data_IF_765007927322
#
_entry.id   IF_765007927322
#
_cell.length_a   1.000
_cell.length_b   1.000
_cell.length_c   1.000
_cell.angle_alpha   90.00
_cell.angle_beta   90.00
_cell.angle_gamma   90.00
#
_symmetry.space_group_name_H-M   'P 1'
#
loop_
_entity.id
_entity.type
_entity.pdbx_description
1 polymer ?
#
# COMPACT_ATOMS: atom_id res chain seq x y z
N UNK A 1 71.27 6.63 29.74
CA UNK A 1 70.99 8.01 29.00
C UNK A 1 70.36 8.46 28.85
N UNK A 2 70.31 9.68 30.07
CA UNK A 2 69.25 10.44 30.21
C UNK A 2 68.77 11.44 28.89
N UNK A 3 67.47 11.87 29.00
CA UNK A 3 67.30 13.37 28.45
C UNK A 3 65.91 13.76 29.14
N UNK A 4 66.44 14.81 29.34
CA UNK A 4 65.36 16.00 30.43
C UNK A 4 64.23 16.44 29.53
N UNK A 5 63.22 16.25 30.68
CA UNK A 5 61.72 17.11 30.32
C UNK A 5 61.93 18.34 30.95
N UNK A 6 61.87 19.08 29.36
CA UNK A 6 62.04 20.88 30.48
C UNK A 6 60.08 21.18 29.98
N UNK A 7 59.86 21.66 31.42
CA UNK A 7 58.87 22.39 31.35
C UNK A 7 58.80 23.39 31.11
N UNK A 8 57.75 23.85 30.30
CA UNK A 8 57.55 25.14 29.87
C UNK A 8 56.35 26.46 30.67
N UNK A 9 56.83 27.21 31.19
CA UNK A 9 56.01 27.55 32.36
C UNK A 9 55.20 28.71 31.55
N UNK A 10 54.14 28.46 31.37
CA UNK A 10 52.97 30.00 30.41
C UNK A 10 52.79 30.96 31.77
N UNK A 11 53.15 32.26 31.62
CA UNK A 11 53.10 33.38 31.80
C UNK A 11 51.77 33.80 32.19
N UNK A 12 51.34 34.65 33.09
CA UNK A 12 50.31 34.73 33.54
C UNK A 12 49.21 35.61 32.62
N UNK A 13 50.08 35.99 31.62
CA UNK A 13 49.67 37.23 30.39
C UNK A 13 48.63 36.02 29.30
N UNK A 14 49.08 35.07 28.91
CA UNK A 14 48.40 34.11 28.36
C UNK A 14 47.61 33.47 29.11
N UNK A 15 46.67 33.58 30.12
CA UNK A 15 45.36 33.09 30.41
C UNK A 15 44.97 34.30 30.36
N UNK A 16 44.86 35.68 30.64
CA UNK A 16 43.88 36.54 30.03
C UNK A 16 43.73 36.68 28.66
N UNK A 17 44.49 36.45 28.38
CA UNK A 17 44.07 36.30 26.43
C UNK A 17 43.42 35.09 25.95
N UNK A 18 43.59 33.91 26.44
CA UNK A 18 42.73 32.74 26.33
C UNK A 18 41.78 32.76 26.88
N UNK A 19 40.73 33.46 28.25
CA UNK A 19 39.62 34.03 28.62
C UNK A 19 39.03 35.31 28.30
N UNK A 20 39.50 36.00 27.59
CA UNK A 20 38.73 37.14 26.32
C UNK A 20 38.26 36.31 24.72
N UNK A 21 39.13 34.90 24.97
CA UNK A 21 38.61 34.52 23.78
C UNK A 21 37.62 33.22 23.97
N UNK A 22 37.88 33.06 24.85
CA UNK A 22 36.26 32.27 25.49
C UNK A 22 35.45 33.24 25.15
N UNK A 23 35.37 33.94 25.88
CA UNK A 23 34.07 35.04 26.22
C UNK A 23 33.67 35.67 25.04
N UNK A 24 34.34 35.73 23.83
CA UNK A 24 33.97 36.25 23.10
C UNK A 24 32.92 35.04 21.86
N UNK A 25 33.76 33.98 21.84
CA UNK A 25 33.04 32.75 20.92
C UNK A 25 31.86 32.43 22.01
N UNK A 26 31.98 32.96 23.46
CA UNK A 26 30.33 32.37 23.98
C UNK A 26 29.18 33.35 23.36
N UNK A 27 29.60 34.47 23.32
CA UNK A 27 28.72 35.29 22.83
C UNK A 27 28.58 35.95 21.61
N UNK A 28 29.33 35.25 20.29
CA UNK A 28 29.03 34.52 19.14
C UNK A 28 27.97 33.43 18.85
N UNK A 29 28.29 32.75 19.55
CA UNK A 29 27.42 31.77 19.45
C UNK A 29 26.09 31.66 20.10
N UNK A 30 25.86 32.56 20.89
CA UNK A 30 24.77 33.05 21.41
C UNK A 30 23.63 33.92 20.14
N UNK A 31 24.28 34.71 19.40
CA UNK A 31 23.54 35.21 18.68
C UNK A 31 23.70 34.78 17.13
N UNK A 32 24.29 33.79 16.69
CA UNK A 32 23.43 33.01 15.54
C UNK A 32 22.75 31.62 16.03
N UNK A 33 22.29 31.36 17.06
CA UNK A 33 21.20 30.74 17.31
C UNK A 33 20.08 30.86 16.69
N UNK A 34 19.99 32.47 16.31
CA UNK A 34 18.52 33.20 15.76
C UNK A 34 18.16 33.67 14.45
N UNK A 35 19.48 32.51 13.79
CA UNK A 35 19.30 32.58 12.04
C UNK A 35 19.65 30.86 11.28
N UNK A 36 19.50 29.95 11.96
CA UNK A 36 19.06 28.77 11.86
C UNK A 36 18.13 28.37 11.89
N UNK A 37 16.95 28.56 11.64
CA UNK A 37 15.82 27.99 11.92
C UNK A 37 15.76 27.26 10.65
N UNK A 38 16.16 25.88 10.84
CA UNK A 38 15.55 24.98 9.58
C UNK A 38 14.37 24.90 9.47
N UNK A 39 13.84 25.69 8.34
CA UNK A 39 12.43 25.54 7.35
C UNK A 39 11.89 24.06 7.15
N UNK A 40 12.10 23.05 7.91
CA UNK A 40 11.71 21.82 8.23
C UNK A 40 11.61 21.79 9.37
N UNK A 41 10.24 22.72 9.85
CA UNK A 41 9.01 22.16 10.69
C UNK A 41 8.44 20.65 10.04
N UNK A 42 7.82 19.77 10.82
CA UNK A 42 7.16 18.77 9.81
C UNK A 42 6.43 19.19 9.16
N UNK A 43 6.52 18.80 8.20
CA UNK A 43 5.89 19.17 6.66
C UNK A 43 4.27 19.02 6.91
N UNK A 44 3.66 20.14 7.17
CA UNK A 44 2.63 20.37 7.47
C UNK A 44 1.53 19.87 6.38
N UNK A 45 1.18 18.95 6.52
CA UNK A 45 -0.21 18.61 5.32
C UNK A 45 -0.59 19.42 5.96
N UNK A 46 -0.66 20.08 4.24
CA UNK A 46 -1.67 21.16 3.98
C UNK A 46 -3.23 20.26 3.91
N UNK A 47 -3.90 20.86 5.37
CA UNK A 47 -5.39 19.68 5.33
C UNK A 47 -5.68 19.73 4.32
N UNK A 48 -6.10 18.70 3.39
CA UNK A 48 -6.76 18.33 2.49
C UNK A 48 -8.09 19.05 3.09
N UNK A 49 -8.83 19.80 2.35
CA UNK A 49 -9.82 20.30 2.24
C UNK A 49 -10.82 18.83 2.45
N UNK A 50 -11.86 18.00 3.64
CA UNK A 50 -12.58 17.32 3.74
C UNK A 50 -13.56 17.02 2.89
N UNK A 51 -13.33 16.61 1.48
CA UNK A 51 -14.00 15.91 0.48
C UNK A 51 -13.86 14.27 1.42
N UNK A 52 -14.91 14.31 2.09
CA UNK A 52 -15.12 13.28 2.87
C UNK A 52 -15.85 12.23 2.21
N UNK A 53 -14.73 11.33 1.24
CA UNK A 53 -15.72 10.68 0.48
C UNK A 53 -14.51 9.60 0.13
N UNK A 54 -14.11 8.90 1.40
CA UNK A 54 -12.90 8.41 1.69
C UNK A 54 -13.22 7.10 0.70
N UNK A 55 -12.14 6.94 -0.51
CA UNK A 55 -12.47 5.45 -1.75
C UNK A 55 -11.11 4.42 -0.68
N UNK A 56 -12.01 3.26 -1.42
CA UNK A 56 -10.97 2.35 -0.72
C UNK A 56 -9.62 2.36 -0.74
N UNK A 57 -8.87 2.58 -1.96
CA UNK A 57 -7.71 3.29 -2.50
C UNK A 57 -6.88 3.97 -1.58
N UNK A 58 -7.81 5.62 -1.37
CA UNK A 58 -6.94 5.86 -0.30
C UNK A 58 -7.39 6.01 0.94
N UNK A 59 -8.10 4.91 1.72
CA UNK A 59 -7.98 4.61 3.14
C UNK A 59 -6.78 3.62 3.40
N UNK A 60 -6.81 2.87 2.10
CA UNK A 60 -5.89 1.61 2.28
C UNK A 60 -4.29 2.40 2.12
N UNK A 61 -3.68 3.24 1.48
CA UNK A 61 -2.58 4.15 1.05
C UNK A 61 -2.53 5.38 2.46
N UNK A 62 -3.55 5.73 3.55
CA UNK A 62 -3.55 6.27 4.52
C UNK A 62 -3.01 5.24 5.28
N UNK A 63 -3.73 4.27 5.60
CA UNK A 63 -3.00 2.80 6.87
C UNK A 63 -2.42 2.57 6.49
N UNK A 64 -1.26 2.83 5.10
CA UNK A 64 0.10 1.97 4.82
C UNK A 64 0.95 3.22 5.21
N UNK A 65 0.38 4.45 4.81
CA UNK A 65 1.61 5.30 5.08
C UNK A 65 3.03 5.12 6.34
N UNK A 66 2.61 4.90 7.66
CA UNK A 66 3.39 4.93 8.65
C UNK A 66 3.70 3.77 7.87
N UNK A 67 4.25 2.92 7.42
CA UNK A 67 4.59 1.12 7.15
C UNK A 67 5.85 1.07 6.40
N UNK A 68 5.78 1.76 5.93
CA UNK A 68 7.19 1.67 4.56
C UNK A 68 8.39 1.59 4.77
N UNK A 69 8.44 1.58 6.68
CA UNK A 69 9.91 1.51 7.44
C UNK A 69 9.89 0.33 7.91
N UNK A 70 9.16 -0.65 8.16
CA UNK A 70 9.06 -1.48 9.12
C UNK A 70 9.25 -3.28 8.67
N UNK A 71 9.75 -4.00 8.74
CA UNK A 71 9.50 -5.28 8.43
C UNK A 71 8.19 -5.82 9.51
N UNK A 72 6.96 -6.18 8.46
CA UNK A 72 6.53 -6.21 9.16
C UNK A 72 6.00 -8.65 9.16
N UNK A 73 6.46 -9.25 10.12
CA UNK A 73 5.92 -10.80 9.64
C UNK A 73 6.74 -11.46 8.85
N UNK A 74 7.75 -11.18 8.08
CA UNK A 74 8.11 -11.70 7.28
C UNK A 74 7.90 -11.26 5.36
N UNK A 75 7.29 -10.31 5.69
CA UNK A 75 7.06 -9.73 4.51
C UNK A 75 8.47 -8.37 4.50
N UNK A 76 8.84 -8.68 3.36
CA UNK A 76 10.14 -7.57 3.57
C UNK A 76 9.53 -6.09 2.37
N UNK A 77 8.84 -6.34 2.16
CA UNK A 77 8.11 -4.69 1.67
C UNK A 77 6.58 -5.00 0.69
N UNK A 78 5.78 -3.97 0.78
CA UNK A 78 4.93 -3.29 0.59
C UNK A 78 4.94 -3.04 -0.83
N UNK A 79 4.57 -3.93 -2.28
CA UNK A 79 4.85 -3.43 -3.57
C UNK A 79 3.47 -2.86 -4.08
N UNK A 80 2.83 -1.59 -4.80
CA UNK A 80 2.15 -0.72 -4.63
C UNK A 80 1.46 -0.11 -3.77
N UNK A 81 1.68 -0.38 -2.49
CA UNK A 81 1.29 -0.04 -1.56
C UNK A 81 0.73 -0.62 -0.82
N UNK A 82 0.30 -2.23 -0.99
CA UNK A 82 -0.50 -2.88 -0.17
C UNK A 82 -0.42 -4.05 -0.70
N UNK A 83 0.03 -4.94 -1.86
CA UNK A 83 0.78 -6.18 -2.26
C UNK A 83 1.76 -6.70 -1.70
N UNK A 84 1.53 -7.71 -0.78
CA UNK A 84 2.99 -8.27 0.39
C UNK A 84 4.00 -8.68 -0.67
N UNK A 85 5.20 -8.50 -0.32
CA UNK A 85 6.44 -9.38 -1.02
C UNK A 85 7.15 -9.99 0.32
N UNK A 86 7.37 -11.27 0.33
CA UNK A 86 8.21 -12.18 1.09
C UNK A 86 9.27 -12.16 0.77
N UNK A 87 10.47 -12.09 1.46
CA UNK A 87 12.08 -12.66 1.71
C UNK A 87 12.54 -13.76 1.35
N UNK A 88 11.79 -14.63 1.09
CA UNK A 88 12.44 -16.32 1.07
C UNK A 88 11.76 -16.96 -0.11
N UNK A 89 10.81 -15.98 -0.57
CA UNK A 89 10.27 -16.83 -2.42
C UNK A 89 10.50 -15.45 -3.35
N UNK A 90 11.16 -15.83 -4.44
CA UNK A 90 11.38 -14.81 -5.29
C UNK A 90 10.27 -14.67 -5.81
N UNK A 91 9.14 -13.51 -5.51
CA UNK A 91 7.88 -13.21 -5.92
C UNK A 91 7.41 -13.97 -7.13
N UNK A 92 7.32 -15.12 -7.46
CA UNK A 92 6.46 -15.03 -9.06
C UNK A 92 5.29 -13.99 -8.29
N UNK A 93 6.01 -12.79 -9.54
CA UNK A 93 4.66 -12.09 -9.74
C UNK A 93 3.82 -13.39 -10.55
N UNK A 94 2.35 -13.30 -10.01
CA UNK A 94 1.29 -14.00 -10.42
C UNK A 94 0.97 -13.83 -12.01
N UNK A 95 1.81 -14.48 -12.72
CA UNK A 95 2.36 -14.42 -14.08
C UNK A 95 1.57 -15.94 -14.76
N UNK A 96 0.51 -15.64 -15.37
CA UNK A 96 -0.36 -16.44 -16.19
C UNK A 96 -1.05 -17.64 -15.47
N UNK A 97 -1.79 -17.56 -14.41
CA UNK A 97 -2.51 -18.33 -14.29
C UNK A 97 -1.64 -19.67 -12.67
N UNK A 98 -0.57 -19.32 -12.44
CA UNK A 98 0.18 -20.05 -11.70
C UNK A 98 -0.38 -20.13 -10.31
N UNK A 99 -0.74 -19.19 -10.11
CA UNK A 99 -1.67 -18.76 -8.82
C UNK A 99 -2.77 -18.33 -8.65
N UNK A 100 -3.66 -19.20 -9.22
CA UNK A 100 -4.85 -19.26 -9.42
C UNK A 100 -5.37 -20.60 -8.03
N UNK A 101 -6.44 -19.87 -7.24
CA UNK A 101 -7.19 -20.95 -6.77
C UNK A 101 -7.52 -22.01 -7.58
N UNK A 102 -7.84 -23.18 -6.74
CA UNK A 102 -8.49 -23.84 -7.86
C UNK A 102 -9.62 -24.06 -8.09
N UNK A 103 -10.36 -24.42 -9.06
CA UNK A 103 -11.33 -24.65 -9.65
C UNK A 103 -12.05 -26.03 -8.84
N UNK A 104 -13.46 -26.09 -8.44
CA UNK A 104 -13.61 -27.43 -8.22
C UNK A 104 -14.56 -27.67 -9.46
N UNK A 105 -15.10 -29.87 -9.52
CA UNK A 105 -15.80 -29.94 -10.58
C UNK A 105 -17.04 -29.31 -10.57
N UNK A 106 -17.69 -28.84 -9.76
CA UNK A 106 -19.23 -28.12 -9.73
C UNK A 106 -19.29 -26.50 -10.47
N UNK A 107 -17.89 -26.23 -10.41
CA UNK A 107 -17.88 -24.90 -11.01
C UNK A 107 -17.38 -23.68 -10.36
N UNK A 108 -17.29 -24.00 -9.05
CA UNK A 108 -17.21 -23.14 -8.00
C UNK A 108 -15.81 -22.95 -7.87
N UNK A 109 -14.64 -21.60 -7.55
CA UNK A 109 -13.70 -21.71 -6.78
C UNK A 109 -13.81 -21.15 -5.32
N UNK A 110 -13.60 -22.32 -4.45
CA UNK A 110 -13.55 -22.26 -3.15
C UNK A 110 -12.38 -21.96 -2.31
N UNK A 111 -12.07 -20.64 -1.72
CA UNK A 111 -10.95 -19.66 -1.24
C UNK A 111 -11.73 -20.23 0.32
N UNK A 112 -10.65 -21.21 1.22
CA UNK A 112 -10.78 -21.18 1.99
C UNK A 112 -10.53 -20.03 3.11
N UNK A 113 -11.04 -19.56 4.45
CA UNK A 113 -10.38 -18.88 5.19
C UNK A 113 -10.69 -19.02 7.09
N UNK A 114 -9.96 -18.36 7.24
CA UNK A 114 -9.70 -18.57 8.53
C UNK A 114 -9.48 -16.74 9.34
N UNK A 115 -10.92 -16.69 10.47
CA UNK A 115 -11.00 -15.20 10.87
C UNK A 115 -10.19 -15.12 12.22
N UNK A 116 -9.07 -14.15 12.35
CA UNK A 116 -8.80 -13.40 14.08
C UNK A 116 -9.94 -13.66 14.77
N UNK A 117 -9.21 -14.57 16.12
CA UNK A 117 -10.62 -14.11 17.45
C UNK A 117 -10.70 -12.83 17.99
N UNK A 118 -9.65 -11.99 17.44
CA UNK A 118 -9.53 -10.58 18.13
C UNK A 118 -10.29 -9.81 17.31
N UNK A 119 -10.65 -9.85 16.05
CA UNK A 119 -12.05 -9.00 15.43
C UNK A 119 -13.61 -9.50 16.44
N UNK A 120 -14.48 -8.55 16.54
CA UNK A 120 -15.28 -8.05 17.20
C UNK A 120 -16.34 -8.84 16.09
N UNK A 121 -18.00 -8.82 16.72
CA UNK A 121 -18.89 -9.88 15.68
C UNK A 121 -19.15 -8.70 14.89
N UNK A 122 -19.21 -7.34 14.66
CA UNK A 122 -19.15 -6.54 13.85
C UNK A 122 -18.76 -6.18 12.55
N UNK A 123 -17.18 -6.53 13.37
CA UNK A 123 -16.25 -6.28 12.02
C UNK A 123 -16.14 -7.70 11.66
N UNK A 124 -15.96 -8.72 11.86
CA UNK A 124 -16.80 -9.87 11.26
C UNK A 124 -17.45 -9.96 10.53
N UNK A 125 -18.88 -9.14 10.55
CA UNK A 125 -19.70 -9.33 9.74
C UNK A 125 -19.37 -7.92 8.36
N UNK A 126 -18.42 -7.23 8.79
CA UNK A 126 -17.89 -6.04 7.54
C UNK A 126 -17.16 -6.95 6.66
N UNK A 127 -15.95 -7.86 7.39
CA UNK A 127 -15.28 -8.41 6.42
C UNK A 127 -16.24 -9.81 5.66
N UNK A 128 -16.96 -10.66 6.04
CA UNK A 128 -18.02 -11.32 5.19
C UNK A 128 -18.66 -10.63 4.43
N UNK A 129 -19.55 -9.01 4.84
CA UNK A 129 -20.23 -8.63 3.70
C UNK A 129 -19.20 -7.89 2.11
N UNK A 130 -17.83 -7.84 2.39
CA UNK A 130 -17.05 -7.76 1.81
C UNK A 130 -16.36 -8.57 0.77
N UNK A 131 -16.39 -10.50 1.62
CA UNK A 131 -16.40 -11.15 0.73
C UNK A 131 -17.75 -11.31 0.19
N UNK A 132 -19.01 -11.23 0.32
CA UNK A 132 -20.07 -11.50 -0.08
C UNK A 132 -20.05 -10.43 -1.67
N UNK A 133 -19.53 -9.08 -1.36
CA UNK A 133 -19.91 -8.43 -3.03
C UNK A 133 -18.95 -8.81 -4.15
N UNK A 134 -17.77 -10.01 -4.06
CA UNK A 134 -17.00 -10.56 -4.56
C UNK A 134 -17.94 -12.15 -5.06
N UNK A 135 -18.43 -12.66 -4.32
CA UNK A 135 -19.30 -13.90 -4.30
C UNK A 135 -20.45 -13.44 -5.31
N UNK A 136 -21.07 -12.61 -4.87
CA UNK A 136 -22.36 -12.05 -5.76
C UNK A 136 -22.25 -11.93 -7.15
N UNK A 137 -22.37 -12.43 -8.59
CA UNK A 137 -22.23 -12.08 -9.91
C UNK A 137 -20.49 -12.64 -10.04
N UNK A 138 -20.09 -13.47 -9.24
CA UNK A 138 -18.82 -14.82 -9.70
C UNK A 138 -18.93 -16.33 -9.13
N UNK A 139 -18.05 -17.12 -9.67
CA UNK A 139 -18.42 -18.06 -9.46
C UNK A 139 -17.34 -18.07 -8.12
N UNK A 140 -16.58 -17.71 -7.45
CA UNK A 140 -16.32 -17.58 -5.98
C UNK A 140 -16.83 -17.85 -4.88
N UNK A 141 -16.43 -18.40 -4.03
CA UNK A 141 -17.59 -18.90 -2.91
C UNK A 141 -16.00 -18.71 -2.14
N UNK A 142 -15.82 -17.83 -0.78
CA UNK A 142 -15.60 -18.21 0.45
C UNK A 142 -16.38 -18.98 1.49
N UNK A 143 -15.20 -19.77 2.09
CA UNK A 143 -15.56 -20.83 2.94
C UNK A 143 -14.70 -20.75 4.17
N UNK A 144 -15.47 -21.76 5.32
CA UNK A 144 -14.33 -21.40 6.79
C UNK A 144 -13.76 -22.55 6.68
N UNK A 145 -12.39 -22.53 6.76
CA UNK A 145 -11.86 -23.27 6.79
C UNK A 145 -11.79 -24.34 8.00
N UNK A 146 -11.75 -25.75 7.03
CA UNK A 146 -11.96 -26.89 8.41
C UNK A 146 -10.48 -27.44 8.20
N UNK A 147 -10.16 -27.97 7.02
CA UNK A 147 -8.90 -28.80 6.60
C UNK A 147 -7.83 -28.51 5.40
N UNK A 148 -8.72 -27.12 4.82
CA UNK A 148 -8.14 -27.11 3.44
C UNK A 148 -6.72 -26.97 3.90
N UNK A 149 -5.44 -27.51 3.06
CA UNK A 149 -3.95 -26.82 3.13
C UNK A 149 -4.32 -25.50 2.61
N UNK A 150 -4.68 -25.32 1.78
CA UNK A 150 -3.83 -23.70 0.85
C UNK A 150 -5.34 -23.08 1.77
N UNK A 151 -5.48 -21.58 2.78
CA UNK A 151 -6.05 -20.69 2.83
C UNK A 151 -5.79 -19.32 3.15
N UNK A 152 -6.83 -18.80 3.46
CA UNK A 152 -6.67 -17.13 3.85
C UNK A 152 -6.35 -16.90 5.35
N UNK A 153 -5.61 -16.51 5.92
CA UNK A 153 -5.89 -16.04 7.57
C UNK A 153 -6.00 -14.55 7.34
N UNK A 154 -7.12 -14.51 7.92
CA UNK A 154 -6.96 -12.80 8.17
C UNK A 154 -7.02 -12.17 9.56
N UNK A 155 -5.80 -11.18 8.93
CA UNK A 155 -5.40 -10.93 10.45
C UNK A 155 -5.64 -9.41 10.70
N UNK A 156 -5.88 -8.91 12.12
CA UNK A 156 -5.98 -7.21 12.20
C UNK A 156 -4.45 -7.23 13.19
N UNK A 157 -3.31 -7.30 11.83
CA UNK A 157 -2.17 -6.84 11.75
C UNK A 157 -2.26 -5.03 11.57
N UNK A 158 -0.92 -4.85 11.45
CA UNK A 158 -0.80 -3.08 11.00
C UNK A 158 -0.81 -2.65 9.21
N UNK A 159 -1.59 -2.22 8.93
CA UNK A 159 -2.18 -1.61 7.57
C UNK A 159 -3.09 -2.76 6.87
N UNK A 160 -3.54 -2.26 5.79
CA UNK A 160 -4.12 -3.11 4.73
C UNK A 160 -3.36 -3.72 3.99
N UNK A 161 -3.37 -5.19 3.46
CA UNK A 161 -2.11 -5.69 2.62
C UNK A 161 -2.83 -7.05 2.25
N UNK A 162 -2.44 -7.42 1.15
CA UNK A 162 -2.48 -9.08 0.81
C UNK A 162 -1.62 -9.22 0.27
N UNK A 163 -1.35 -10.58 -0.34
CA UNK A 163 -0.39 -11.20 -1.11
C UNK A 163 -1.31 -11.51 -2.53
N UNK A 164 -0.34 -11.70 -3.54
CA UNK A 164 -1.13 -11.76 -4.64
C UNK A 164 -1.41 -13.26 -5.39
N UNK A 165 -2.46 -13.73 -5.92
CA UNK A 165 -2.80 -15.16 -5.86
C UNK A 165 -3.05 -16.00 -4.65
N UNK A 166 -3.38 -16.99 -5.18
CA UNK A 166 -2.71 -17.93 -4.16
C UNK A 166 -1.09 -18.30 -4.41
N UNK A 167 -0.68 -18.85 -2.67
CA UNK A 167 0.47 -18.66 -2.92
C UNK A 167 1.02 -20.02 -2.46
N UNK A 168 -0.08 -21.53 -2.11
CA UNK A 168 -0.24 -22.03 -1.23
C UNK A 168 0.08 -22.27 -0.35
N UNK A 169 -0.78 -23.21 1.09
CA UNK A 169 -0.74 -23.23 1.78
C UNK A 169 -1.44 -22.25 2.86
N UNK A 170 -0.79 -21.17 4.30
CA UNK A 170 -1.13 -20.16 4.57
C UNK A 170 -0.65 -19.01 4.08
N UNK A 171 -1.57 -17.93 3.92
CA UNK A 171 -1.18 -16.69 3.25
C UNK A 171 -2.20 -15.94 4.03
N UNK A 172 -1.26 -14.45 4.24
CA UNK A 172 -2.22 -13.59 5.33
C UNK A 172 -2.73 -12.55 4.40
N UNK A 173 -4.01 -12.12 4.86
CA UNK A 173 -4.31 -10.92 4.89
C UNK A 173 -4.36 -10.06 5.73
N UNK A 174 -3.83 -8.78 5.77
CA UNK A 174 -4.00 -7.97 7.17
C UNK A 174 -5.48 -6.78 6.84
N UNK A 175 -6.17 -6.58 7.99
CA UNK A 175 -7.38 -5.75 7.35
C UNK A 175 -7.39 -5.16 9.05
N UNK A 176 -5.80 -4.32 9.35
CA UNK A 176 -6.66 -3.79 10.74
C UNK A 176 -7.65 -2.84 11.05
N UNK A 177 -7.90 -2.97 12.11
CA UNK A 177 -8.82 -2.25 13.06
C UNK A 177 -8.70 -1.28 13.42
N UNK A 178 -9.43 -0.07 13.38
CA UNK A 178 -10.78 0.17 12.69
C UNK A 178 -10.23 0.52 10.69
N UNK A 179 -9.20 1.11 10.49
CA UNK A 179 -8.54 1.90 9.37
C UNK A 179 -9.54 0.50 8.21
N UNK A 180 -8.79 -0.28 8.37
CA UNK A 180 -9.37 -1.54 7.06
C UNK A 180 -10.95 -1.75 6.82
N UNK A 181 -11.52 -1.78 7.87
CA UNK A 181 -12.68 -2.33 8.10
C UNK A 181 -13.86 -2.11 7.69
N UNK A 182 -13.61 -1.39 6.12
CA UNK A 182 -15.25 -0.75 5.02
C UNK A 182 -15.15 -1.88 3.82
N UNK A 183 -16.30 -2.27 3.68
CA UNK A 183 -16.65 -3.01 2.62
C UNK A 183 -15.72 -2.92 1.42
N UNK A 184 -15.61 -2.11 0.85
CA UNK A 184 -14.57 -2.01 -0.55
C UNK A 184 -13.24 -2.02 -0.17
N UNK A 185 -12.37 -1.41 0.94
CA UNK A 185 -10.99 -1.70 1.25
C UNK A 185 -11.07 -3.62 0.98
N UNK A 186 -11.89 -4.18 2.33
CA UNK A 186 -12.16 -5.57 2.30
C UNK A 186 -11.82 -6.24 1.24
N UNK A 187 -12.80 -5.62 0.51
CA UNK A 187 -13.05 -6.50 -1.54
C UNK A 187 -11.80 -6.33 -2.33
N UNK A 188 -11.46 -5.12 -1.74
CA UNK A 188 -10.23 -4.86 -2.81
C UNK A 188 -8.72 -5.88 -2.27
N UNK A 189 -8.22 -6.33 -0.89
CA UNK A 189 -7.45 -7.02 -0.52
C UNK A 189 -8.12 -8.38 -0.72
N UNK A 190 -8.81 -8.62 -0.93
CA UNK A 190 -9.54 -9.88 -1.75
C UNK A 190 -9.63 -10.34 -2.80
N UNK A 191 -9.17 -8.95 -3.72
CA UNK A 191 -8.93 -9.31 -5.47
C UNK A 191 -7.75 -9.64 -5.68
N UNK A 192 -6.63 -8.66 -4.67
CA UNK A 192 -5.29 -9.35 -4.88
C UNK A 192 -4.98 -10.93 -4.15
N UNK A 193 -5.68 -11.08 -3.40
CA UNK A 193 -5.97 -12.65 -2.84
C UNK A 193 -6.65 -13.67 -4.36
N UNK A 194 -7.05 -12.90 -5.00
CA UNK A 194 -7.19 -13.52 -6.14
C UNK A 194 -6.84 -13.40 -7.46
N UNK A 195 -5.52 -12.29 -7.35
CA UNK A 195 -4.38 -12.57 -8.41
C UNK A 195 -4.79 -10.99 -9.20
N UNK A 196 -5.44 -10.36 -8.64
CA UNK A 196 -5.35 -9.06 -9.81
C UNK A 196 -4.34 -7.75 -8.41
N UNK A 197 -3.59 -7.42 -9.86
CA UNK A 197 -3.12 -5.96 -9.56
C UNK A 197 -3.83 -5.06 -9.52
N UNK A 198 -3.10 -3.56 -9.55
CA UNK A 198 -4.00 -2.52 -9.34
C UNK A 198 -4.27 -1.99 -11.27
N UNK A 199 -5.39 -1.02 -11.14
CA UNK A 199 -5.83 -0.83 -12.72
C UNK A 199 -4.96 -0.08 -12.94
N UNK A 200 -4.02 0.51 -12.30
CA UNK A 200 -3.17 1.39 -13.34
C UNK A 200 -1.81 1.18 -13.74
N UNK A 201 -1.41 -0.34 -13.05
CA UNK A 201 -0.45 -1.03 -13.24
C UNK A 201 -0.57 -1.95 -14.43
N UNK A 202 -1.58 -2.17 -15.05
CA UNK A 202 -1.66 -2.52 -16.63
C UNK A 202 -1.06 -2.49 -17.20
N UNK A 203 0.00 -2.96 -18.37
CA UNK A 203 0.87 -2.98 -19.46
C UNK A 203 0.20 -1.58 -20.49
N UNK A 204 -0.97 -2.06 -20.68
CA UNK A 204 -2.19 -0.94 -21.67
C UNK A 204 -2.57 0.26 -21.31
N UNK A 205 -2.12 0.80 -19.75
CA UNK A 205 -2.49 1.96 -19.05
C UNK A 205 -2.17 3.21 -19.57
N UNK A 206 -0.85 3.33 -20.32
CA UNK A 206 -0.46 4.60 -20.78
C UNK A 206 -1.45 5.07 -22.01
N UNK A 207 -2.59 4.33 -22.67
CA UNK A 207 -3.38 4.66 -23.85
C UNK A 207 -4.56 5.27 -22.33
N UNK A 208 -4.51 5.01 -21.75
CA UNK A 208 -6.33 5.67 -21.06
C UNK A 208 -5.36 6.54 -20.08
N UNK A 209 -4.48 6.92 -19.38
CA UNK A 209 -4.12 7.54 -17.98
C UNK A 209 -2.50 7.86 -18.38
N UNK A 210 -2.47 9.20 -18.04
CA UNK A 210 -0.90 9.81 -17.83
C UNK A 210 -0.43 9.99 -16.50
N UNK A 211 0.85 9.58 -16.24
CA UNK A 211 1.43 9.29 -15.07
C UNK A 211 1.85 10.92 -14.89
N UNK A 212 1.80 11.38 -14.14
CA UNK A 212 2.75 12.80 -13.71
C UNK A 212 3.77 12.35 -12.29
N UNK A 213 4.49 11.86 -13.17
CA UNK A 213 5.96 11.09 -12.31
C UNK A 213 6.70 12.39 -11.71
N UNK A 214 6.59 13.68 -11.91
CA UNK A 214 7.36 15.03 -11.04
C UNK A 214 6.55 14.82 -9.75
N UNK A 215 5.46 14.54 -10.04
CA UNK A 215 4.28 15.16 -8.55
C UNK A 215 4.33 13.80 -7.69
N UNK A 216 4.95 12.76 -7.86
CA UNK A 216 5.01 11.37 -6.87
C UNK A 216 6.27 11.66 -6.17
N UNK A 217 5.78 11.26 -4.78
CA UNK A 217 6.78 11.29 -3.86
C UNK A 217 8.37 10.16 -4.65
N UNK A 218 8.93 10.43 -4.32
CA UNK A 218 10.44 9.72 -5.08
C UNK A 218 10.64 8.56 -4.37
N UNK A 219 10.07 7.73 -3.20
CA UNK A 219 9.81 6.62 -2.86
C UNK A 219 8.89 5.57 -2.93
N UNK A 220 7.82 6.47 -3.71
CA UNK A 220 6.57 5.83 -4.08
C UNK A 220 6.65 5.39 -5.71
N UNK A 221 7.75 6.18 -6.42
CA UNK A 221 7.70 5.98 -7.54
C UNK A 221 7.45 4.57 -8.10
N UNK A 222 8.05 3.47 -7.99
CA UNK A 222 7.71 2.42 -7.83
C UNK A 222 6.51 1.70 -7.93
N UNK A 223 5.07 2.30 -7.36
CA UNK A 223 3.83 1.99 -7.39
C UNK A 223 3.50 2.15 -8.05
N UNK A 224 3.77 2.84 -9.39
CA UNK A 224 3.66 3.17 -10.63
C UNK A 224 3.97 2.46 -11.88
N UNK A 225 4.59 1.52 -11.37
CA UNK A 225 5.42 0.49 -12.36
C UNK A 225 4.51 -0.21 -13.27
N UNK A 226 4.74 -0.60 -14.23
CA UNK A 226 3.36 -1.57 -15.05
C UNK A 226 4.11 -2.99 -15.21
N UNK A 227 2.99 -3.71 -15.07
CA UNK A 227 2.76 -5.24 -14.90
C UNK A 227 3.04 -6.12 -16.75
N UNK A 228 3.21 -7.01 -16.62
CA UNK A 228 2.99 -7.64 -18.19
C UNK A 228 1.52 -8.41 -17.06
N UNK A 229 0.15 -8.02 -17.81
CA UNK A 229 -1.24 -8.57 -17.14
C UNK A 229 -1.64 -8.67 -18.25
N UNK A 230 -2.57 -10.29 -18.01
CA UNK A 230 -3.39 -10.34 -18.89
C UNK A 230 -4.64 -9.42 -18.87
N UNK A 231 -5.04 -8.74 -19.79
CA UNK A 231 -6.19 -7.90 -19.76
C UNK A 231 -7.12 -8.49 -20.24
N UNK A 232 -7.49 -10.16 -20.35
CA UNK A 232 -8.72 -10.98 -20.32
C UNK A 232 -9.50 -10.32 -21.31
N UNK A 233 -9.13 -9.55 -22.44
CA UNK A 233 -10.05 -8.79 -23.27
C UNK A 233 -10.75 -7.98 -22.75
N UNK A 234 -10.44 -7.18 -21.73
CA UNK A 234 -11.49 -6.27 -21.27
C UNK A 234 -10.99 -4.55 -20.85
N UNK A 235 -11.95 -4.00 -21.49
CA UNK A 235 -11.33 -2.34 -21.60
C UNK A 235 -11.32 -1.96 -20.40
N UNK A 236 -10.11 -0.77 -20.07
CA UNK A 236 -9.80 -0.73 -18.43
C UNK A 236 -10.30 0.27 -18.21
N UNK A 237 -10.59 0.03 -17.14
CA UNK A 237 -11.86 0.21 -16.13
C UNK A 237 -11.75 1.69 -14.91
N UNK A 238 -11.83 2.25 -15.61
CA UNK A 238 -11.31 3.94 -14.82
C UNK A 238 -12.46 3.72 -13.24
N UNK A 239 -13.70 2.89 -13.28
CA UNK A 239 -14.58 2.93 -11.97
C UNK A 239 -14.03 1.49 -11.13
N UNK A 240 -12.48 0.84 -11.91
CA UNK A 240 -11.98 -0.48 -10.75
C UNK A 240 -12.29 0.09 -9.33
N UNK A 241 -12.59 -0.79 -8.41
CA UNK A 241 -12.24 -0.32 -7.34
C UNK A 241 -10.84 -1.10 -6.73
N UNK A 242 -9.70 -1.18 -8.03
CA UNK A 242 -8.52 -1.60 -8.33
C UNK A 242 -7.61 -0.49 -8.45
N UNK A 243 -8.21 0.51 -8.83
CA UNK A 243 -7.44 1.97 -9.34
C UNK A 243 -7.25 2.91 -8.52
N UNK A 244 -5.84 3.32 -8.21
CA UNK A 244 -5.34 4.37 -7.62
C UNK A 244 -6.18 5.52 -8.10
N UNK A 245 -6.48 6.86 -6.60
CA UNK A 245 -7.29 7.74 -7.02
C UNK A 245 -6.44 8.74 -7.67
N UNK A 246 -6.49 10.01 -8.09
CA UNK A 246 -6.07 11.29 -9.29
C UNK A 246 -4.34 11.41 -8.21
N UNK A 247 -4.86 11.71 -7.29
CA UNK A 247 -3.50 12.16 -6.39
C UNK A 247 -2.81 10.57 -5.03
N UNK A 248 -2.92 9.57 -5.43
CA UNK A 248 -2.30 8.58 -4.97
C UNK A 248 -0.93 9.31 -4.92
N UNK A 249 -0.61 9.20 -3.96
CA UNK A 249 1.16 9.20 -3.13
C UNK A 249 1.79 10.83 -3.75
N UNK A 250 0.61 11.53 -4.13
CA UNK A 250 0.56 12.99 -4.02
C UNK A 250 2.44 13.77 -3.38
N UNK A 251 3.20 14.22 -3.81
CA UNK A 251 4.18 14.84 -2.66
C UNK A 251 3.87 16.84 -2.74
N UNK A 252 3.01 17.04 -3.29
CA UNK A 252 2.44 18.67 -3.33
C UNK A 252 0.95 19.09 -3.57
N UNK A 253 0.13 17.65 -3.79
CA UNK A 253 -1.53 18.02 -3.91
C UNK A 253 -1.67 18.16 -5.21
N UNK A 254 -0.70 17.75 -6.20
CA UNK A 254 -1.15 17.61 -7.39
C UNK A 254 -1.32 16.25 -7.91
N UNK A 255 -2.41 16.31 -9.31
CA UNK A 255 -2.21 14.81 -9.71
C UNK A 255 -1.14 14.10 -9.93
N UNK A 256 -1.14 13.01 -10.07
CA UNK A 256 -0.60 12.53 -9.93
C UNK A 256 -0.77 10.78 -10.73
N UNK A 257 -1.67 11.51 -11.60
CA UNK A 257 -2.72 10.49 -12.51
C UNK A 257 -3.91 11.04 -13.25
N UNK A 258 -3.79 11.23 -14.65
CA UNK A 258 -4.50 11.85 -15.39
C UNK A 258 -5.75 11.23 -16.48
N UNK A 259 -6.89 11.00 -16.07
CA UNK A 259 -7.33 10.22 -17.42
C UNK A 259 -7.33 11.06 -18.93
N UNK A 260 -6.92 10.32 -19.91
CA UNK A 260 -6.61 10.83 -20.91
C UNK A 260 -8.53 11.54 -21.95
N UNK A 261 -9.29 10.78 -21.40
CA UNK A 261 -10.08 10.52 -22.40
C UNK A 261 -11.06 11.92 -21.86
N UNK A 262 -11.24 12.59 -20.58
CA UNK A 262 -12.22 13.03 -20.08
C UNK A 262 -11.76 13.87 -18.49
N UNK A 263 -11.73 14.92 -18.49
CA UNK A 263 -11.41 15.14 -17.35
C UNK A 263 -12.38 15.13 -16.09
N UNK A 264 -13.45 14.79 -16.34
CA UNK A 264 -14.85 14.60 -15.86
C UNK A 264 -14.44 13.20 -14.95
N UNK A 265 -13.62 12.24 -15.37
CA UNK A 265 -13.11 10.97 -15.01
C UNK A 265 -12.95 11.03 -13.79
N UNK A 266 -13.42 10.45 -12.84
CA UNK A 266 -13.41 10.31 -11.19
C UNK A 266 -12.30 9.32 -10.97
N UNK A 267 -11.36 8.97 -10.85
CA UNK A 267 -10.35 7.88 -10.46
C UNK A 267 -10.15 7.48 -9.05
N UNK A 268 -10.37 6.42 -8.61
CA UNK A 268 -10.30 5.63 -7.25
C UNK A 268 -11.72 6.06 -6.24
N UNK A 269 -12.77 6.29 -7.18
CA UNK A 269 -13.97 6.57 -6.14
C UNK A 269 -14.65 5.33 -5.86
N UNK A 270 -14.25 4.15 -6.00
CA UNK A 270 -15.02 2.95 -5.92
C UNK A 270 -15.03 2.54 -4.02
N UNK A 271 -16.62 2.59 -4.02
CA UNK A 271 -16.69 1.89 -2.75
C UNK A 271 -16.77 0.38 -2.80
N UNK A 272 -17.41 0.26 -3.77
CA UNK A 272 -17.55 -1.60 -4.00
C UNK A 272 -17.14 -1.66 -5.78
N UNK A 273 -17.08 -3.02 -5.76
CA UNK A 273 -16.44 -4.06 -6.76
C UNK A 273 -17.41 -3.33 -8.17
N UNK A 274 -16.64 -2.64 -9.44
CA UNK A 274 -17.33 -2.61 -10.45
C UNK A 274 -17.83 -3.83 -11.34
N UNK A 275 -18.79 -3.58 -12.29
CA UNK A 275 -19.18 -5.02 -13.15
C UNK A 275 -17.56 -4.98 -14.04
N UNK A 276 -17.22 -4.56 -14.01
CA UNK A 276 -16.05 -4.92 -14.81
C UNK A 276 -15.05 -5.87 -13.92
N UNK A 277 -14.55 -5.26 -12.65
CA UNK A 277 -14.02 -6.12 -11.94
C UNK A 277 -14.43 -7.80 -11.70
N UNK A 278 -15.86 -7.63 -11.93
CA UNK A 278 -16.59 -9.13 -12.11
C UNK A 278 -16.65 -9.84 -13.03
N UNK A 279 -16.50 -9.13 -14.18
CA UNK A 279 -16.08 -9.76 -15.33
C UNK A 279 -14.51 -10.05 -15.41
N UNK A 280 -13.81 -9.38 -14.91
CA UNK A 280 -12.83 -9.93 -14.57
C UNK A 280 -12.11 -11.09 -14.02
N UNK A 281 -12.72 -11.34 -13.03
CA UNK A 281 -12.89 -12.61 -12.17
C UNK A 281 -13.43 -13.87 -12.74
N UNK A 282 -14.67 -13.17 -13.50
CA UNK A 282 -15.04 -14.66 -14.29
C UNK A 282 -14.50 -14.82 -15.28
N UNK A 283 -13.77 -14.21 -15.87
CA UNK A 283 -12.52 -14.31 -17.18
C UNK A 283 -11.84 -15.56 -17.02
N UNK A 284 -10.82 -14.59 -15.75
CA UNK A 284 -9.63 -15.33 -15.47
C UNK A 284 -10.04 -16.64 -14.39
N UNK A 285 -11.23 -17.05 -13.94
CA UNK A 285 -11.24 -18.60 -13.35
C UNK A 285 -12.33 -18.92 -14.17
N UNK A 286 -12.64 -18.72 -15.09
CA UNK A 286 -13.74 -18.75 -16.56
C UNK A 286 -14.84 -20.02 -15.66
N UNK A 287 -15.52 -18.67 -15.04
CA UNK A 287 -16.71 -19.07 -14.63
C UNK A 287 -17.61 -19.29 -16.06
N UNK A 288 -18.58 -20.24 -15.21
CA UNK A 288 -20.11 -20.80 -16.30
C UNK A 288 -21.09 -19.14 -16.36
N UNK A 289 -21.55 -19.06 -17.34
CA UNK A 289 -22.53 -17.74 -17.72
C UNK A 289 -23.60 -18.15 -16.56
N UNK A 290 -23.71 -18.98 -15.76
CA UNK A 290 -25.09 -19.78 -14.54
C UNK A 290 -24.51 -18.93 -13.68
N UNK A 291 -23.46 -18.31 -13.69
CA UNK A 291 -23.19 -17.37 -12.05
C UNK A 291 -23.09 -16.09 -12.19
N UNK A 292 -23.98 -15.28 -13.33
CA UNK A 292 -24.02 -13.85 -13.33
C UNK A 292 -25.27 -13.65 -12.68
#
# INVERSE_FOLDING_TARGET
MTKFFQLYNTSKMDRIILLCMVSTCLSVVHTQKFLFSPKWGPIGYKAREEHDDGTAMDEIIKANEFQASRIIDGITSLREGDIAVSAGRRSKVCFARSCLWSKSVDGHVYVAYRLSPEYSEMETKLIKKGMENIEKGTCVRFVPRTHQRDYIDIQPKSGCWSYLGSRGGRQTISLQSPDCLQVGVISHEFMHALGFVHEQSRFDRDNYVTIMWPNIWRDRLRNFEKFKTDILDLPYDYGSIMHFGMFAYSQDGEPTIIPKNSKDIKLGQASTLSHIDKLKINKLYKCSDKDD
#
